data_IF_114982181917
#
_entry.id   IF_114982181917
#
_cell.length_a   1.000
_cell.length_b   1.000
_cell.length_c   1.000
_cell.angle_alpha   90.00
_cell.angle_beta   90.00
_cell.angle_gamma   90.00
#
_symmetry.space_group_name_H-M   'P 1'
#
loop_
_entity.id
_entity.type
_entity.pdbx_description
1 polymer ?
#
# COMPACT_ATOMS: atom_id res chain seq x y z
N UNK A 1 7.60 27.29 17.37
CA UNK A 1 7.25 28.12 15.83
C UNK A 1 6.39 26.95 15.36
N UNK A 2 5.40 27.04 15.01
CA UNK A 2 4.32 26.18 14.23
C UNK A 2 4.76 25.98 12.92
N UNK A 3 5.06 24.51 12.11
CA UNK A 3 5.28 24.50 11.01
C UNK A 3 3.96 23.81 10.25
N UNK A 4 4.02 24.47 8.73
CA UNK A 4 2.90 24.25 8.06
C UNK A 4 3.34 23.33 6.85
N UNK A 5 2.88 22.27 6.21
CA UNK A 5 3.83 21.68 5.45
C UNK A 5 3.25 22.39 3.87
N UNK A 6 2.03 23.28 3.73
CA UNK A 6 1.22 23.90 2.87
C UNK A 6 1.61 25.19 3.48
N UNK A 7 2.64 25.96 2.89
CA UNK A 7 2.74 27.74 2.63
C UNK A 7 3.60 27.39 1.13
N UNK A 8 2.51 28.07 0.23
CA UNK A 8 2.77 28.64 -0.74
C UNK A 8 2.96 30.23 -0.31
N UNK A 9 4.02 31.13 -0.82
CA UNK A 9 3.78 32.49 -0.84
C UNK A 9 2.96 33.10 -1.51
N UNK A 10 2.00 33.44 -0.95
CA UNK A 10 0.82 34.17 -1.62
C UNK A 10 1.62 35.60 -2.34
N UNK A 11 2.21 36.37 -2.01
CA UNK A 11 3.29 37.38 -3.54
C UNK A 11 4.05 36.52 -4.67
N UNK A 12 4.36 35.90 -4.47
CA UNK A 12 4.77 34.83 -5.50
C UNK A 12 3.81 34.24 -6.00
N UNK A 13 2.85 33.56 -5.52
CA UNK A 13 2.07 32.88 -6.25
C UNK A 13 0.88 33.89 -6.93
N UNK A 14 0.85 35.15 -6.47
CA UNK A 14 0.57 35.84 -7.93
C UNK A 14 0.97 36.57 -8.58
N UNK A 15 2.67 36.91 -8.54
CA UNK A 15 3.18 36.89 -9.66
C UNK A 15 3.14 35.71 -11.13
N UNK A 16 3.07 34.80 -10.99
CA UNK A 16 3.14 33.68 -11.38
C UNK A 16 1.35 32.52 -11.18
N UNK A 17 0.13 33.84 -11.67
CA UNK A 17 -0.88 33.22 -11.29
C UNK A 17 -1.21 31.91 -12.20
N UNK A 18 -1.17 31.97 -13.09
CA UNK A 18 -1.82 31.05 -14.12
C UNK A 18 -0.47 29.72 -14.12
N UNK A 19 0.29 29.41 -13.68
CA UNK A 19 1.26 28.38 -13.17
C UNK A 19 0.30 27.36 -12.53
N UNK A 20 0.71 28.54 -11.42
CA UNK A 20 0.04 27.72 -9.93
C UNK A 20 -1.70 27.42 -10.03
N UNK A 21 -1.79 28.46 -10.52
CA UNK A 21 -3.62 27.61 -11.24
C UNK A 21 -3.40 26.53 -12.11
N UNK A 22 -2.93 26.65 -12.67
CA UNK A 22 -2.52 24.95 -13.56
C UNK A 22 -2.32 23.99 -13.00
N UNK A 23 -1.10 24.44 -12.16
CA UNK A 23 -1.11 22.79 -10.87
C UNK A 23 -2.50 22.11 -10.40
N UNK A 24 -2.88 23.42 -9.47
CA UNK A 24 -4.18 23.50 -8.58
C UNK A 24 -5.11 22.32 -9.66
N UNK A 25 -5.28 23.08 -10.83
CA UNK A 25 -6.74 22.23 -10.93
C UNK A 25 -6.57 20.86 -11.60
N UNK A 26 -5.08 20.87 -11.89
CA UNK A 26 -5.01 19.35 -12.32
C UNK A 26 -4.74 18.37 -11.09
N UNK A 27 -3.84 18.94 -10.18
CA UNK A 27 -4.46 18.45 -8.61
C UNK A 27 -5.56 18.15 -8.02
N UNK A 28 -6.85 19.17 -8.54
CA UNK A 28 -8.32 18.45 -7.79
C UNK A 28 -8.82 18.04 -8.72
N UNK A 29 -8.74 17.84 -10.34
CA UNK A 29 -8.88 16.95 -10.72
C UNK A 29 -8.30 15.67 -10.44
N UNK A 30 -7.29 14.92 -10.69
CA UNK A 30 -6.96 14.01 -9.75
C UNK A 30 -7.41 13.27 -9.00
N UNK A 31 -7.29 14.21 -8.19
CA UNK A 31 -7.58 14.06 -6.46
C UNK A 31 -8.99 13.46 -6.43
N UNK A 32 -9.96 14.25 -7.46
CA UNK A 32 -11.54 14.17 -7.45
C UNK A 32 -11.55 12.40 -8.08
N UNK A 33 -10.76 12.46 -9.06
CA UNK A 33 -10.99 11.12 -9.75
C UNK A 33 -10.86 9.45 -8.47
N UNK A 34 -9.75 9.96 -7.96
CA UNK A 34 -9.10 9.09 -7.11
C UNK A 34 -10.05 8.96 -5.56
N UNK A 35 -10.65 9.96 -5.40
CA UNK A 35 -12.13 9.75 -3.89
C UNK A 35 -13.50 9.42 -4.92
N UNK A 36 -13.44 9.59 -6.18
CA UNK A 36 -14.88 8.89 -6.62
C UNK A 36 -14.30 7.24 -6.79
N UNK A 37 -13.22 6.92 -6.86
CA UNK A 37 -12.62 5.54 -6.78
C UNK A 37 -12.79 4.77 -5.76
N UNK A 38 -12.71 5.51 -4.69
CA UNK A 38 -12.24 4.76 -3.28
C UNK A 38 -14.11 3.51 -2.74
N UNK A 39 -14.55 4.22 -3.18
CA UNK A 39 -15.95 3.22 -2.42
C UNK A 39 -15.88 1.44 -3.54
N UNK A 40 -15.78 1.92 -4.95
CA UNK A 40 -15.49 0.62 -6.04
C UNK A 40 -14.30 -0.14 -5.65
N UNK A 41 -13.04 0.63 -5.03
CA UNK A 41 -11.88 0.07 -4.76
C UNK A 41 -12.05 -0.63 -3.47
N UNK A 42 -12.97 -0.10 -2.03
CA UNK A 42 -12.89 -0.82 -0.85
C UNK A 42 -13.46 -1.90 -1.35
N UNK A 43 -14.90 -1.73 -2.23
CA UNK A 43 -15.84 -2.92 -2.17
C UNK A 43 -15.07 -3.99 -2.98
N UNK A 44 -14.18 -3.75 -3.92
CA UNK A 44 -13.41 -4.66 -4.82
C UNK A 44 -12.48 -5.75 -3.76
N UNK A 45 -11.63 -4.72 -3.16
CA UNK A 45 -10.62 -6.04 -2.17
C UNK A 45 -11.30 -6.53 -1.43
N UNK A 46 -12.52 -6.18 -0.42
CA UNK A 46 -13.23 -7.06 0.56
C UNK A 46 -13.93 -8.43 -0.79
N UNK A 47 -14.23 -7.83 -1.74
CA UNK A 47 -14.58 -9.34 -2.54
C UNK A 47 -13.75 -9.95 -2.72
N UNK A 48 -12.71 -9.85 -2.10
CA UNK A 48 -10.78 -10.85 -2.53
C UNK A 48 -11.00 -12.26 -1.91
N UNK A 49 -12.13 -12.79 -1.54
CA UNK A 49 -12.23 -13.90 -0.62
C UNK A 49 -10.74 -14.89 -0.50
N UNK A 50 -9.95 -15.05 -1.93
CA UNK A 50 -8.81 -15.83 -1.97
C UNK A 50 -8.10 -15.13 -0.73
N UNK A 51 -7.88 -13.89 -0.53
CA UNK A 51 -7.22 -13.37 0.36
C UNK A 51 -7.68 -13.46 1.68
N UNK A 52 -6.58 -13.69 3.04
CA UNK A 52 -7.09 -13.42 4.37
C UNK A 52 -7.62 -12.23 4.73
N UNK A 53 -9.06 -12.01 5.51
CA UNK A 53 -9.70 -11.04 5.89
C UNK A 53 -8.84 -9.99 6.58
N UNK A 54 -7.70 -9.89 7.18
CA UNK A 54 -6.74 -8.87 7.62
C UNK A 54 -6.40 -8.32 6.54
N UNK A 55 -5.49 -8.96 5.77
CA UNK A 55 -5.24 -8.46 4.32
C UNK A 55 -6.03 -7.36 3.48
N UNK A 56 -7.09 -8.15 3.31
CA UNK A 56 -7.91 -7.08 2.83
C UNK A 56 -8.45 -5.82 3.35
N UNK A 57 -8.85 -5.86 5.19
CA UNK A 57 -8.69 -4.67 5.62
C UNK A 57 -7.64 -3.89 5.75
N UNK A 58 -6.40 -4.31 5.76
CA UNK A 58 -4.96 -3.70 5.64
C UNK A 58 -5.33 -2.90 4.44
N UNK A 59 -5.72 -3.31 3.28
CA UNK A 59 -5.48 -3.11 1.88
C UNK A 59 -7.08 -1.60 2.07
N UNK A 60 -7.79 -2.02 1.94
CA UNK A 60 -9.08 -1.40 2.48
C UNK A 60 -9.17 -0.05 3.74
N UNK A 61 -8.20 -0.14 4.00
CA UNK A 61 -7.36 0.96 5.62
C UNK A 61 -6.85 1.93 4.88
N UNK A 62 -5.66 1.33 3.88
CA UNK A 62 -5.05 2.20 3.23
C UNK A 62 -5.62 3.36 2.11
N UNK A 63 -6.58 2.70 1.17
CA UNK A 63 -7.49 3.51 0.96
C UNK A 63 -8.48 4.41 1.35
N UNK A 64 -8.68 3.85 2.89
CA UNK A 64 -9.44 5.31 3.66
C UNK A 64 -9.03 6.24 4.27
N UNK A 65 -7.66 5.70 4.51
CA UNK A 65 -6.65 6.85 4.63
C UNK A 65 -6.22 7.60 3.62
N UNK A 66 -6.24 7.26 2.25
CA UNK A 66 -5.88 7.81 0.87
C UNK A 66 -6.92 9.21 0.94
N UNK A 67 -8.24 8.55 1.12
CA UNK A 67 -9.14 8.95 1.04
C UNK A 67 -9.50 10.17 2.35
N UNK A 68 -8.90 10.01 3.14
CA UNK A 68 -8.98 11.23 4.27
C UNK A 68 -7.59 12.05 3.76
N UNK A 69 -6.80 11.88 3.40
CA UNK A 69 -5.71 12.71 3.07
C UNK A 69 -6.01 13.71 1.82
N UNK A 70 -6.98 13.02 0.82
CA UNK A 70 -7.27 13.80 0.06
C UNK A 70 -8.05 15.11 0.57
N UNK A 71 -9.31 14.42 1.50
CA UNK A 71 -10.35 15.07 2.00
C UNK A 71 -9.48 16.55 2.50
N UNK A 72 -8.40 16.11 3.46
CA UNK A 72 -7.47 17.40 3.95
C UNK A 72 -6.81 18.16 3.28
N UNK A 73 -6.55 17.23 2.04
CA UNK A 73 -5.69 18.53 1.06
C UNK A 73 -6.88 19.77 0.85
N UNK A 74 -8.14 18.67 -0.08
CA UNK A 74 -9.13 19.94 -0.41
C UNK A 74 -9.60 21.16 0.30
N UNK A 75 -9.34 21.21 1.42
CA UNK A 75 -9.80 22.18 2.69
C UNK A 75 -8.23 22.44 2.59
N UNK A 76 -6.70 22.71 2.16
CA UNK A 76 -5.70 22.92 2.19
C UNK A 76 -5.56 23.52 1.20
N UNK A 77 -6.35 22.76 -0.52
CA UNK A 77 -6.06 23.65 -1.59
C UNK A 77 -6.98 24.95 -1.57
N UNK A 78 -8.33 24.89 -0.91
CA UNK A 78 -9.24 25.91 -0.49
C UNK A 78 -8.26 27.37 -0.12
N UNK A 79 -7.78 26.61 1.05
CA UNK A 79 -7.40 28.05 1.78
C UNK A 79 -5.83 28.89 1.08
N UNK A 80 -5.28 27.91 -0.01
CA UNK A 80 -4.64 28.03 -0.57
C UNK A 80 -5.04 29.50 -1.78
N UNK A 81 -6.07 28.61 -2.75
CA UNK A 81 -6.46 29.45 -3.70
C UNK A 81 -7.17 31.24 -3.27
N UNK A 82 -8.20 30.91 -2.20
CA UNK A 82 -8.42 31.83 -1.42
C UNK A 82 -7.78 32.74 -0.76
N UNK A 83 -6.33 32.54 -0.96
CA UNK A 83 -5.39 33.68 0.05
C UNK A 83 -5.95 33.59 1.77
N UNK A 84 -6.85 32.62 2.29
CA UNK A 84 -6.74 32.98 3.81
C UNK A 84 -5.88 32.65 4.98
N UNK A 85 -5.83 33.57 5.76
CA UNK A 85 -4.76 33.64 6.65
C UNK A 85 -4.18 32.42 7.27
N UNK A 86 -3.47 31.71 7.40
CA UNK A 86 -2.95 30.50 7.29
C UNK A 86 -2.16 30.43 9.15
N UNK A 87 -3.34 30.68 9.49
CA UNK A 87 -3.03 30.60 11.39
C UNK A 87 -3.31 29.46 12.66
N UNK A 88 -3.06 28.97 13.11
CA UNK A 88 -2.93 28.08 14.38
C UNK A 88 -3.76 28.77 14.72
N UNK A 89 -4.49 29.53 15.08
CA UNK A 89 -6.03 30.02 15.56
C UNK A 89 -7.02 29.67 14.99
N UNK A 90 -6.75 29.17 13.59
CA UNK A 90 -7.63 28.36 12.81
C UNK A 90 -7.76 27.58 12.99
N UNK A 91 -8.89 26.32 13.42
CA UNK A 91 -9.10 25.22 13.55
C UNK A 91 -9.09 24.03 12.60
N UNK A 92 -9.95 24.63 11.12
CA UNK A 92 -10.19 23.92 10.32
C UNK A 92 -8.94 23.73 9.60
N UNK A 93 -7.79 24.83 9.14
CA UNK A 93 -6.55 24.58 8.60
C UNK A 93 -5.70 23.77 9.45
N UNK A 94 -6.24 23.71 11.04
CA UNK A 94 -4.81 23.11 11.85
C UNK A 94 -4.93 21.52 11.76
N UNK A 95 -6.30 21.20 11.84
CA UNK A 95 -7.22 19.95 11.44
C UNK A 95 -6.77 19.28 10.09
N UNK A 96 -6.88 20.10 9.14
CA UNK A 96 -6.48 19.26 7.70
C UNK A 96 -4.94 18.89 7.89
N UNK A 97 -4.14 19.74 8.46
CA UNK A 97 -2.43 20.02 7.97
C UNK A 97 -2.15 18.63 8.93
N UNK A 98 -3.16 18.58 10.30
CA UNK A 98 -2.69 17.11 11.21
C UNK A 98 -3.36 15.90 11.05
N UNK A 99 -4.27 16.07 9.79
CA UNK A 99 -5.02 14.64 9.20
C UNK A 99 -4.02 14.62 8.10
N UNK A 100 -3.35 15.31 7.19
CA UNK A 100 -2.37 15.24 5.91
C UNK A 100 -0.85 14.59 7.09
N UNK A 101 -0.55 15.22 7.98
CA UNK A 101 0.50 14.56 8.30
C UNK A 101 0.58 13.44 8.72
N UNK A 102 -0.83 13.54 9.85
CA UNK A 102 -1.18 12.16 10.36
C UNK A 102 -1.10 10.79 9.59
N UNK A 103 -1.95 10.67 8.44
CA UNK A 103 -1.84 9.98 7.34
C UNK A 103 -0.11 9.82 6.28
N UNK A 104 0.78 10.86 6.04
CA UNK A 104 1.73 10.43 5.91
C UNK A 104 2.85 9.72 6.80
N UNK A 105 2.66 9.72 7.92
CA UNK A 105 3.54 9.29 9.04
C UNK A 105 2.70 7.83 9.15
N UNK A 106 1.48 7.48 9.08
CA UNK A 106 1.32 6.45 9.05
C UNK A 106 1.09 5.51 8.21
N UNK A 107 1.52 6.08 6.14
CA UNK A 107 1.88 5.76 5.14
C UNK A 107 3.07 5.24 5.14
N UNK A 108 3.51 6.08 5.50
CA UNK A 108 5.63 5.50 5.87
C UNK A 108 5.71 4.17 6.67
N UNK A 109 5.10 4.31 7.45
CA UNK A 109 4.78 3.00 8.67
C UNK A 109 4.10 1.48 8.30
N UNK A 110 3.32 1.56 7.23
CA UNK A 110 2.84 0.33 6.52
C UNK A 110 3.74 -0.66 6.52
N UNK A 111 4.54 -0.26 5.76
CA UNK A 111 5.96 -1.78 5.67
C UNK A 111 6.01 -2.53 7.15
N UNK A 112 6.75 -1.76 7.74
CA UNK A 112 6.71 -2.14 9.11
C UNK A 112 5.55 -3.19 9.80
N UNK A 113 4.12 -2.38 9.70
CA UNK A 113 3.09 -3.06 10.36
C UNK A 113 2.85 -4.72 9.57
N UNK A 114 2.94 -4.38 7.79
CA UNK A 114 2.95 -5.39 6.78
C UNK A 114 3.41 -6.67 7.96
N UNK A 115 5.32 -6.40 7.67
CA UNK A 115 6.29 -7.07 7.78
C UNK A 115 5.61 -7.82 9.72
N UNK A 116 5.32 -7.34 10.28
CA UNK A 116 5.05 -7.76 11.56
C UNK A 116 3.44 -8.84 11.63
N UNK A 117 2.74 -7.74 10.84
CA UNK A 117 1.84 -8.94 10.77
C UNK A 117 1.68 -10.13 10.09
N UNK A 118 2.42 -10.24 8.79
CA UNK A 118 3.20 -11.39 8.38
C UNK A 118 3.72 -12.21 8.89
N UNK A 119 4.59 -11.47 9.87
CA UNK A 119 5.75 -12.79 10.79
C UNK A 119 4.79 -13.32 11.84
N UNK A 120 3.68 -13.11 12.72
CA UNK A 120 2.65 -13.24 13.67
C UNK A 120 2.04 -14.34 12.72
N UNK A 121 1.59 -13.97 11.45
CA UNK A 121 0.88 -15.04 10.44
C UNK A 121 1.67 -16.17 10.08
N UNK A 122 3.23 -16.06 9.92
CA UNK A 122 3.83 -17.05 9.89
C UNK A 122 4.40 -17.98 11.12
N UNK A 123 4.74 -17.48 12.68
CA UNK A 123 4.61 -18.13 14.08
C UNK A 123 3.19 -18.76 14.75
N UNK A 124 2.14 -18.09 14.43
CA UNK A 124 0.69 -18.76 14.57
C UNK A 124 -0.06 -19.21 13.88
N UNK A 125 0.44 -19.64 12.47
CA UNK A 125 -0.13 -20.37 11.38
C UNK A 125 -1.13 -21.44 11.61
N UNK A 126 -1.38 -22.29 12.58
CA UNK A 126 -2.86 -23.06 12.95
C UNK A 126 -3.38 -22.04 13.28
N UNK A 127 -3.52 -21.02 14.12
CA UNK A 127 -4.43 -20.31 14.56
C UNK A 127 -4.82 -19.42 13.64
N UNK A 128 -4.05 -18.54 12.94
CA UNK A 128 -4.24 -17.31 11.54
C UNK A 128 -5.17 -18.13 10.74
N UNK A 129 -4.77 -20.01 9.86
CA UNK A 129 -5.89 -20.29 9.10
C UNK A 129 -7.41 -20.36 9.25
N UNK A 130 -7.65 -20.14 10.66
CA UNK A 130 -9.02 -20.15 10.86
C UNK A 130 -9.59 -18.90 10.47
N UNK A 131 -8.96 -18.05 10.54
CA UNK A 131 -9.46 -16.72 10.03
C UNK A 131 -10.53 -16.11 11.08
N UNK A 132 -10.40 -16.76 12.70
CA UNK A 132 -11.03 -16.27 13.97
C UNK A 132 -11.75 -14.97 14.02
N UNK A 133 -12.36 -14.68 15.03
CA UNK A 133 -12.58 -13.14 15.58
C UNK A 133 -11.16 -12.77 16.34
N UNK A 134 -11.08 -13.54 16.59
CA UNK A 134 -9.71 -13.60 17.70
C UNK A 134 -8.58 -13.03 16.30
N UNK A 135 -8.38 -13.42 15.34
CA UNK A 135 -7.50 -12.86 14.24
C UNK A 135 -7.87 -11.44 13.97
N UNK A 136 -8.61 -10.62 13.63
CA UNK A 136 -9.21 -9.69 13.66
C UNK A 136 -8.67 -8.52 14.76
N UNK A 137 -8.27 -9.10 16.15
CA UNK A 137 -7.73 -8.20 16.76
C UNK A 137 -6.08 -8.01 16.41
N UNK A 138 -5.70 -8.81 16.25
CA UNK A 138 -4.38 -8.89 15.30
C UNK A 138 -4.30 -7.18 14.89
N UNK A 139 -5.12 -6.93 13.25
CA UNK A 139 -5.69 -6.01 12.21
C UNK A 139 -5.46 -4.75 13.33
N UNK A 140 -6.93 -5.22 14.44
CA UNK A 140 -7.37 -3.49 15.20
C UNK A 140 -6.07 -3.47 15.75
N UNK A 141 -5.32 -3.48 16.75
CA UNK A 141 -3.95 -3.79 17.37
C UNK A 141 -3.22 -3.16 16.59
N UNK A 142 -2.37 -3.95 15.25
CA UNK A 142 -1.60 -3.11 14.53
C UNK A 142 -2.31 -1.98 14.19
N UNK A 143 -3.71 -1.67 13.61
CA UNK A 143 -3.94 -0.40 13.08
C UNK A 143 -3.76 0.70 13.91
N UNK A 144 -4.31 0.32 15.40
CA UNK A 144 -4.21 1.64 16.91
C UNK A 144 -2.41 1.66 16.66
N UNK A 145 -1.58 0.97 16.73
CA UNK A 145 0.04 1.09 16.50
C UNK A 145 0.21 2.32 15.28
N UNK A 146 -0.17 1.75 14.61
CA UNK A 146 0.05 3.28 13.20
C UNK A 146 -0.09 3.99 13.18
N UNK A 147 -1.63 4.24 13.91
CA UNK A 147 -2.58 5.54 13.92
C UNK A 147 -1.70 6.15 15.31
N UNK A 148 -1.23 5.98 16.16
CA UNK A 148 -1.06 6.37 17.29
C UNK A 148 0.31 7.02 16.98
N UNK A 149 1.06 6.44 16.04
CA UNK A 149 2.66 6.36 15.37
C UNK A 149 2.24 8.13 14.62
N UNK A 150 1.32 7.54 13.58
CA UNK A 150 1.04 9.02 12.48
C UNK A 150 0.71 9.86 13.15
N UNK A 151 -0.40 10.63 14.49
CA UNK A 151 -1.15 11.64 14.94
C UNK A 151 0.29 11.95 16.07
N UNK A 152 1.08 10.86 16.98
CA UNK A 152 2.11 11.57 17.17
C UNK A 152 3.13 11.80 16.77
N UNK A 153 3.53 11.70 15.97
CA UNK A 153 4.02 12.15 14.80
C UNK A 153 3.50 13.75 14.06
N UNK A 154 2.50 13.72 13.40
CA UNK A 154 1.66 15.13 13.31
C UNK A 154 1.84 16.05 14.23
N UNK A 155 1.34 15.84 15.16
CA UNK A 155 1.17 16.52 16.44
C UNK A 155 2.77 16.99 17.06
N UNK A 156 3.69 16.36 17.22
CA UNK A 156 5.01 16.89 17.17
C UNK A 156 5.68 17.73 16.27
N UNK A 157 5.30 17.40 15.36
CA UNK A 157 5.97 18.13 13.71
C UNK A 157 5.20 19.72 13.99
N UNK A 158 4.17 19.54 14.22
CA UNK A 158 3.06 20.53 14.06
C UNK A 158 3.27 21.68 14.80
N UNK A 159 3.38 21.23 16.64
CA UNK A 159 3.56 22.09 17.85
C UNK A 159 5.30 22.23 17.41
N UNK A 160 5.96 21.76 16.28
CA UNK A 160 7.31 22.53 16.72
C UNK A 160 7.76 21.85 17.74
N UNK A 161 8.22 20.84 17.95
CA UNK A 161 8.84 19.57 18.84
C UNK A 161 10.02 19.41 18.61
N UNK A 162 10.18 19.05 17.11
CA UNK A 162 11.27 18.87 16.02
C UNK A 162 10.77 19.66 14.79
N UNK A 163 11.99 19.80 14.14
CA UNK A 163 12.22 20.32 12.94
C UNK A 163 11.88 19.76 11.17
N UNK A 164 11.12 20.30 10.39
CA UNK A 164 10.92 19.66 8.89
C UNK A 164 12.13 18.35 8.59
N UNK A 165 13.28 19.04 8.90
CA UNK A 165 14.34 18.07 8.11
C UNK A 165 14.78 17.06 8.97
N UNK A 166 14.54 16.85 10.79
CA UNK A 166 14.20 15.54 11.49
C UNK A 166 13.25 14.78 11.28
N UNK A 167 12.08 15.28 10.77
CA UNK A 167 11.13 14.58 10.16
C UNK A 167 11.07 13.76 8.96
N UNK A 168 11.95 14.51 8.25
CA UNK A 168 11.97 13.93 6.83
C UNK A 168 13.17 12.60 7.01
N UNK A 169 13.95 13.05 8.04
CA UNK A 169 15.34 11.74 8.07
C UNK A 169 14.66 10.83 8.77
N UNK A 170 13.57 10.92 9.59
CA UNK A 170 12.68 9.49 10.43
C UNK A 170 11.95 8.87 9.72
N UNK A 171 11.37 9.91 8.79
CA UNK A 171 10.37 9.03 7.59
C UNK A 171 11.67 7.92 6.68
N UNK A 172 12.54 8.66 6.78
CA UNK A 172 13.61 7.85 5.63
C UNK A 172 13.69 6.72 6.47
N UNK A 173 14.40 7.03 7.75
CA UNK A 173 14.44 5.73 8.19
C UNK A 173 13.50 4.36 8.61
N UNK A 174 12.83 5.18 9.40
CA UNK A 174 11.59 4.47 9.13
C UNK A 174 10.82 3.63 7.76
N UNK A 175 11.14 3.87 6.70
CA UNK A 175 10.91 3.25 5.16
C UNK A 175 11.56 2.55 4.96
N UNK A 176 13.19 2.69 5.21
CA UNK A 176 14.23 1.73 5.11
C UNK A 176 14.27 0.85 5.88
N UNK A 177 14.08 1.14 6.90
CA UNK A 177 13.85 -0.07 8.40
C UNK A 177 13.06 -0.96 8.34
N UNK A 178 11.52 -0.56 7.73
CA UNK A 178 10.32 -1.03 7.19
C UNK A 178 10.49 -1.91 5.57
N UNK A 179 11.18 -1.48 5.08
CA UNK A 179 11.84 -2.23 3.96
C UNK A 179 12.93 -3.62 4.12
N UNK A 180 13.77 -2.99 4.90
CA UNK A 180 14.40 -4.66 5.30
C UNK A 180 13.93 -5.59 6.21
N UNK A 181 12.87 -4.92 6.99
CA UNK A 181 12.18 -6.33 8.02
C UNK A 181 11.41 -6.74 7.03
N UNK A 182 10.44 -6.31 6.15
CA UNK A 182 9.82 -6.74 4.84
C UNK A 182 10.53 -7.86 4.17
N UNK A 183 11.92 -7.41 3.94
CA UNK A 183 12.67 -8.20 2.84
C UNK A 183 13.15 -9.65 3.78
N UNK A 184 13.72 -9.50 4.83
CA UNK A 184 13.88 -10.28 6.04
C UNK A 184 12.84 -10.84 6.20
N UNK A 185 11.77 -10.93 6.51
CA UNK A 185 10.66 -11.88 7.06
C UNK A 185 9.92 -12.14 5.78
N UNK A 186 10.39 -11.81 4.33
CA UNK A 186 10.25 -12.35 3.26
C UNK A 186 10.71 -13.93 2.97
N UNK A 187 12.29 -13.45 2.92
CA UNK A 187 13.34 -14.47 3.01
C UNK A 187 13.24 -15.53 4.34
N UNK A 188 12.67 -15.37 5.29
CA UNK A 188 12.33 -16.04 6.54
C UNK A 188 11.33 -16.88 6.10
N UNK A 189 9.94 -16.48 5.45
CA UNK A 189 8.57 -17.27 5.33
C UNK A 189 8.76 -18.06 4.24
N UNK A 190 10.69 -17.99 2.89
CA UNK A 190 10.46 -18.71 2.10
C UNK A 190 11.62 -19.90 2.79
N UNK A 191 12.57 -19.62 3.46
CA UNK A 191 13.41 -20.68 3.85
C UNK A 191 12.30 -21.50 4.78
N UNK A 192 11.36 -21.39 5.31
CA UNK A 192 10.64 -22.41 6.38
C UNK A 192 9.65 -22.88 5.50
N UNK A 193 9.12 -22.40 4.59
CA UNK A 193 8.82 -22.96 3.09
C UNK A 193 9.64 -24.36 2.93
N UNK A 194 10.65 -23.82 2.56
CA UNK A 194 11.66 -25.11 1.75
C UNK A 194 11.88 -26.39 2.85
N UNK A 195 11.97 -25.81 4.53
CA UNK A 195 12.10 -27.07 5.54
C UNK A 195 10.73 -27.69 5.48
N UNK A 196 9.46 -27.23 5.61
CA UNK A 196 8.36 -27.68 5.94
C UNK A 196 8.19 -28.86 4.51
N UNK A 197 8.64 -28.55 3.67
CA UNK A 197 8.63 -29.56 2.39
C UNK A 197 9.26 -30.68 2.52
N UNK A 198 10.52 -30.27 3.19
CA UNK A 198 10.83 -31.75 3.60
C UNK A 198 10.52 -32.69 5.01
N UNK A 199 9.42 -31.99 5.57
CA UNK A 199 8.90 -32.99 6.86
C UNK A 199 7.98 -33.90 6.38
N UNK A 200 8.08 -35.10 7.50
CA UNK A 200 6.86 -35.82 7.17
C UNK A 200 5.37 -35.54 7.40
N UNK A 201 4.31 -35.61 6.58
CA UNK A 201 3.31 -34.95 6.24
C UNK A 201 2.24 -35.50 7.20
N UNK A 202 1.71 -34.56 8.41
CA UNK A 202 0.96 -34.79 9.86
C UNK A 202 -0.19 -33.56 9.10
N UNK A 203 -1.42 -33.53 9.50
CA UNK A 203 -2.22 -32.89 9.40
C UNK A 203 -1.72 -31.66 9.89
N UNK A 204 -1.09 -30.94 10.76
CA UNK A 204 -0.91 -30.26 11.26
C UNK A 204 0.37 -29.48 9.97
N UNK A 205 1.00 -29.94 9.89
CA UNK A 205 2.30 -29.20 8.54
C UNK A 205 1.17 -29.11 7.44
N UNK A 206 0.45 -29.70 7.07
CA UNK A 206 -0.69 -29.00 5.70
C UNK A 206 -0.92 -27.53 6.27
N UNK A 207 -1.85 -27.28 7.65
CA UNK A 207 -2.45 -25.99 7.60
C UNK A 207 -1.19 -24.96 7.76
N UNK A 208 -0.01 -25.14 8.12
CA UNK A 208 0.75 -24.26 8.50
C UNK A 208 1.65 -24.06 6.95
N UNK A 209 2.24 -24.95 5.98
CA UNK A 209 2.27 -24.84 5.01
C UNK A 209 1.45 -24.15 3.63
N UNK A 210 0.17 -24.36 3.99
CA UNK A 210 -0.63 -23.61 3.20
C UNK A 210 -0.72 -21.90 3.77
N UNK A 211 -0.96 -21.65 5.06
CA UNK A 211 -0.74 -19.83 5.31
C UNK A 211 0.81 -19.82 4.82
N UNK A 212 2.12 -20.29 4.97
CA UNK A 212 3.40 -19.45 4.83
C UNK A 212 3.47 -19.72 3.25
N UNK A 213 2.80 -20.44 2.63
CA UNK A 213 2.89 -20.26 0.85
C UNK A 213 1.45 -19.47 0.66
N UNK A 214 0.44 -18.92 1.43
CA UNK A 214 -0.05 -17.84 1.21
C UNK A 214 0.76 -16.56 1.78
N UNK A 215 1.39 -16.47 2.62
CA UNK A 215 2.26 -15.34 3.09
C UNK A 215 3.51 -15.23 2.07
N UNK A 216 3.89 -15.98 1.75
CA UNK A 216 5.20 -15.86 0.58
C UNK A 216 4.26 -15.53 -0.69
N UNK A 217 3.27 -15.95 -1.43
CA UNK A 217 2.85 -15.23 -2.11
C UNK A 217 2.08 -13.61 -2.02
N UNK A 218 1.67 -13.35 -1.33
CA UNK A 218 1.37 -12.27 -0.52
C UNK A 218 2.61 -11.26 -0.83
N UNK A 219 3.59 -11.54 0.06
CA UNK A 219 4.53 -10.80 -0.13
C UNK A 219 5.43 -10.67 -0.94
N UNK A 220 5.16 -11.51 -2.04
CA UNK A 220 5.57 -11.84 -3.39
C UNK A 220 5.11 -10.63 -4.22
N UNK A 221 4.02 -10.42 -4.33
CA UNK A 221 2.79 -9.56 -4.71
C UNK A 221 3.30 -7.97 -4.43
N UNK A 222 3.10 -7.89 -2.95
CA UNK A 222 3.67 -6.66 -2.59
C UNK A 222 5.09 -5.96 -3.27
N UNK A 223 5.85 -6.85 -3.26
CA UNK A 223 7.20 -6.67 -3.41
C UNK A 223 7.40 -6.00 -5.02
N UNK A 224 6.38 -6.76 -5.90
CA UNK A 224 6.21 -6.24 -7.28
C UNK A 224 5.30 -4.72 -7.20
N UNK A 225 5.26 -4.54 -5.91
CA UNK A 225 3.99 -3.22 -6.12
C UNK A 225 5.36 -1.96 -5.48
N UNK A 226 5.87 -2.42 -4.16
CA UNK A 226 6.77 -1.59 -3.55
C UNK A 226 8.06 -0.91 -4.11
N UNK A 227 8.67 -2.17 -5.38
CA UNK A 227 9.83 -1.41 -6.11
C UNK A 227 9.64 -0.33 -7.05
N UNK A 228 8.11 -0.33 -7.88
CA UNK A 228 7.93 0.73 -8.53
C UNK A 228 7.68 2.03 -7.95
N UNK A 229 6.73 1.61 -6.34
CA UNK A 229 6.34 2.47 -5.69
C UNK A 229 7.50 3.27 -5.47
N UNK A 230 9.13 2.93 -4.99
CA UNK A 230 10.21 3.23 -4.36
C UNK A 230 10.63 4.50 -5.73
N UNK A 231 10.55 3.49 -7.05
CA UNK A 231 10.85 4.64 -7.80
C UNK A 231 10.39 5.67 -8.00
N UNK A 232 9.08 5.33 -7.76
CA UNK A 232 7.94 6.70 -8.35
C UNK A 232 8.07 7.88 -6.86
N UNK A 233 8.43 7.66 -6.22
CA UNK A 233 8.60 8.52 -4.47
C UNK A 233 10.38 9.15 -5.04
N UNK A 234 11.15 8.82 -6.00
CA UNK A 234 12.52 9.83 -6.05
C UNK A 234 12.08 11.14 -6.45
N UNK A 235 10.88 11.21 -7.55
CA UNK A 235 10.76 12.80 -7.40
C UNK A 235 10.02 13.47 -6.40
N UNK A 236 9.13 12.96 -5.43
CA UNK A 236 8.41 13.72 -4.61
C UNK A 236 9.71 13.88 -3.34
N UNK A 237 10.85 12.68 -3.04
CA UNK A 237 11.57 13.06 -2.32
C UNK A 237 12.37 14.28 -3.06
N UNK A 238 12.93 14.45 -3.93
CA UNK A 238 13.31 15.59 -4.73
C UNK A 238 12.95 16.74 -4.29
N UNK A 239 11.79 16.84 -4.76
CA UNK A 239 10.98 18.04 -5.03
C UNK A 239 10.74 18.99 -3.32
N UNK A 240 10.48 18.24 -2.09
CA UNK A 240 10.75 18.32 -0.44
C UNK A 240 11.78 18.62 -0.23
N UNK A 241 13.12 17.91 -0.74
CA UNK A 241 14.29 18.43 -0.46
C UNK A 241 14.95 19.72 -0.75
N UNK A 242 14.10 19.90 -2.29
CA UNK A 242 14.66 21.20 -3.28
C UNK A 242 13.57 22.56 -2.19
N UNK A 243 12.55 22.21 -1.89
CA UNK A 243 11.85 23.28 -0.85
C UNK A 243 12.88 23.47 0.84
N UNK A 244 13.22 22.62 1.60
CA UNK A 244 13.67 22.35 2.74
C UNK A 244 15.06 22.65 2.36
N UNK A 245 16.03 22.23 2.07
CA UNK A 245 17.12 22.44 1.83
C UNK A 245 18.02 24.11 0.85
N UNK A 246 17.41 24.23 0.17
CA UNK A 246 17.58 25.16 -0.87
C UNK A 246 17.83 26.50 0.26
N UNK A 247 18.65 27.64 0.27
CA UNK A 247 18.98 28.65 1.29
C UNK A 247 17.27 29.83 1.17
N UNK A 248 17.15 30.30 2.02
CA UNK A 248 15.96 31.21 1.66
C UNK A 248 16.38 32.72 1.67
N UNK A 249 16.85 32.23 0.14
CA UNK A 249 17.37 33.61 -0.32
C UNK A 249 16.28 34.56 -1.84
N UNK A 250 15.61 35.88 -1.70
CA UNK A 250 14.70 36.07 -2.78
C UNK A 250 15.09 35.17 -4.02
N UNK A 251 15.87 35.10 -4.89
CA UNK A 251 16.08 34.75 -5.65
C UNK A 251 15.82 32.89 -6.32
N UNK A 252 15.51 32.51 -4.94
CA UNK A 252 15.38 31.01 -5.14
C UNK A 252 14.06 30.64 -4.31
N UNK A 253 13.40 31.48 -3.92
CA UNK A 253 12.10 31.60 -3.31
C UNK A 253 10.57 31.10 -4.52
N UNK A 254 11.04 31.09 -5.61
CA UNK A 254 10.54 30.76 -6.91
C UNK A 254 10.23 29.07 -7.05
N UNK A 255 11.83 28.83 -7.32
CA UNK A 255 12.06 27.68 -7.18
C UNK A 255 11.07 26.58 -5.94
N UNK A 256 11.49 27.51 -4.78
CA UNK A 256 10.70 26.48 -3.28
C UNK A 256 9.49 26.49 -3.56
N UNK A 257 8.97 27.69 -4.06
CA UNK A 257 7.20 27.63 -4.07
C UNK A 257 7.10 26.54 -5.16
N UNK A 258 7.89 26.17 -6.15
CA UNK A 258 7.28 25.32 -7.49
C UNK A 258 7.62 23.97 -6.97
N UNK A 259 8.00 23.99 -5.93
CA UNK A 259 9.30 22.80 -6.08
C UNK A 259 7.72 22.01 -5.08
N UNK A 260 7.58 22.61 -4.33
CA UNK A 260 6.49 22.04 -2.92
C UNK A 260 4.86 22.31 -3.66
N UNK A 261 4.71 23.08 -5.08
CA UNK A 261 3.41 22.69 -5.29
C UNK A 261 3.41 21.43 -6.38
N UNK A 262 4.66 21.04 -7.34
CA UNK A 262 5.16 19.98 -8.05
C UNK A 262 4.95 19.05 -7.03
N UNK A 263 5.43 19.28 -5.38
CA UNK A 263 5.52 17.86 -4.69
C UNK A 263 3.64 17.45 -4.44
N UNK A 264 2.92 18.45 -3.99
CA UNK A 264 1.84 17.86 -3.80
C UNK A 264 0.93 17.42 -5.16
N UNK A 265 0.92 18.02 -6.20
CA UNK A 265 0.80 17.06 -7.83
C UNK A 265 1.04 16.19 -7.51
N UNK A 266 2.24 16.07 -7.46
CA UNK A 266 3.21 14.33 -7.63
C UNK A 266 2.72 13.32 -7.00
N UNK A 267 2.22 13.82 -5.73
CA UNK A 267 1.80 12.51 -4.59
C UNK A 267 0.50 12.23 -5.28
N UNK A 268 -0.17 12.76 -5.62
CA UNK A 268 -2.28 12.87 -6.34
C UNK A 268 -1.64 12.12 -7.88
N UNK A 269 -0.77 12.24 -8.47
CA UNK A 269 -0.28 11.80 -9.36
C UNK A 269 0.48 10.28 -9.16
N UNK A 270 1.20 10.29 -8.49
CA UNK A 270 1.11 9.03 -7.33
C UNK A 270 0.55 7.35 -7.06
N UNK A 271 -0.51 8.56 -6.34
CA UNK A 271 -1.42 7.72 -6.14
C UNK A 271 -2.56 7.39 -6.90
N UNK A 272 -2.78 7.94 -7.89
CA UNK A 272 -3.37 7.34 -8.97
C UNK A 272 -2.15 6.19 -10.00
N UNK A 273 -1.15 6.56 -9.89
CA UNK A 273 -0.76 5.36 -10.68
C UNK A 273 -0.16 4.45 -9.90
N UNK A 274 -0.23 4.25 -8.48
CA UNK A 274 0.04 3.53 -7.65
C UNK A 274 -1.26 2.76 -7.67
N UNK A 275 -2.40 3.05 -7.40
CA UNK A 275 -4.03 2.21 -8.16
C UNK A 275 -3.93 1.36 -9.49
N UNK A 276 -3.67 1.78 -10.05
CA UNK A 276 -3.69 1.21 -11.79
C UNK A 276 -2.25 0.38 -11.96
N UNK A 277 -1.22 1.01 -11.36
CA UNK A 277 -0.29 -0.20 -11.47
C UNK A 277 -1.01 -1.43 -10.15
N UNK A 278 -1.18 -1.42 -8.70
CA UNK A 278 -2.08 -2.88 -8.29
C UNK A 278 -3.01 -2.89 -8.87
N UNK A 279 -4.04 -2.40 -9.96
CA UNK A 279 -4.73 -2.95 -10.80
C UNK A 279 -4.22 -4.08 -11.68
N UNK A 280 -3.09 -3.84 -12.40
CA UNK A 280 -2.30 -4.16 -13.29
C UNK A 280 -1.44 -5.49 -12.60
N UNK A 281 -1.01 -5.60 -12.08
CA UNK A 281 -0.07 -6.64 -11.06
C UNK A 281 -1.44 -8.04 -11.05
N UNK A 282 -2.41 -7.45 -10.19
CA UNK A 282 -3.44 -8.65 -9.14
C UNK A 282 -4.11 -9.20 -10.14
N UNK A 283 -4.56 -10.09 -10.40
CA UNK A 283 -5.24 -10.77 -11.60
C UNK A 283 -6.47 -10.90 -10.95
N UNK A 284 -6.67 -11.53 -9.69
CA UNK A 284 -7.72 -11.05 -8.74
C UNK A 284 -8.50 -9.91 -8.21
N UNK A 285 -7.47 -8.66 -8.60
CA UNK A 285 -7.90 -7.87 -8.23
C UNK A 285 -9.17 -7.69 -9.43
N UNK A 286 -8.25 -7.31 -10.79
CA UNK A 286 -9.03 -7.28 -11.76
C UNK A 286 -10.64 -8.33 -11.63
N UNK A 287 -10.41 -9.97 -11.79
CA UNK A 287 -11.67 -10.83 -11.43
C UNK A 287 -12.83 -10.22 -10.48
N UNK A 288 -12.19 -9.52 -9.40
CA UNK A 288 -13.33 -9.08 -8.68
C UNK A 288 -13.95 -7.64 -9.07
N UNK A 289 -13.25 -6.41 -9.94
CA UNK A 289 -13.64 -5.39 -10.25
C UNK A 289 -14.99 -6.06 -11.34
N UNK A 290 -14.21 -6.90 -12.16
CA UNK A 290 -15.18 -7.49 -12.99
C UNK A 290 -16.53 -7.55 -12.93
N UNK A 291 -16.99 -8.15 -11.54
CA UNK A 291 -18.52 -8.46 -10.61
C UNK A 291 -19.23 -7.36 -11.04
N UNK A 292 -19.05 -5.90 -10.87
CA UNK A 292 -19.61 -5.37 -10.84
C UNK A 292 -19.65 -4.74 -12.58
N UNK A 293 -21.22 -4.56 -13.34
CA UNK A 293 -21.64 -4.75 -14.41
C UNK A 293 -20.76 -3.29 -15.31
N UNK A 294 -20.91 -2.38 -14.41
CA UNK A 294 -20.44 -0.78 -14.59
C UNK A 294 -19.06 -1.08 -14.93
N UNK A 295 -18.51 -1.03 -13.99
CA UNK A 295 -16.87 -1.66 -13.86
C UNK A 295 -16.48 -2.37 -15.49
N UNK A 296 -16.69 -3.97 -15.17
CA UNK A 296 -17.03 -4.62 -16.37
C UNK A 296 -17.03 -3.83 -18.09
N UNK A 297 -17.84 -3.05 -18.27
CA UNK A 297 -18.11 -2.34 -19.36
C UNK A 297 -16.94 -1.21 -19.34
N UNK A 298 -16.30 -0.73 -18.62
CA UNK A 298 -15.50 -0.02 -18.94
C UNK A 298 -13.89 -0.53 -18.97
N UNK A 299 -13.87 -1.72 -18.38
CA UNK A 299 -12.61 -2.12 -18.20
C UNK A 299 -12.57 -3.01 -19.77
N UNK A 300 -13.80 -3.17 -20.07
CA UNK A 300 -13.66 -3.92 -21.67
C UNK A 300 -13.15 -3.15 -22.64
N UNK A 301 -13.91 -2.02 -22.40
CA UNK A 301 -13.24 -0.62 -23.45
C UNK A 301 -12.37 -0.43 -23.00
N UNK A 302 -11.36 -0.35 -22.31
CA UNK A 302 -9.97 -0.19 -21.47
C UNK A 302 -9.11 -1.43 -22.28
N UNK A 303 -9.32 -2.04 -21.89
CA UNK A 303 -8.26 -3.72 -22.49
C UNK A 303 -8.35 -4.15 -23.86
N UNK A 304 -9.62 -3.22 -24.79
CA UNK A 304 -9.52 -3.41 -26.14
C UNK A 304 -8.23 -2.59 -26.72
N UNK A 305 -8.03 -1.43 -25.89
CA UNK A 305 -6.56 -1.20 -25.85
C UNK A 305 -4.96 -0.87 -26.10
N UNK A 306 -4.90 -2.24 -24.84
CA UNK A 306 -3.22 -2.40 -24.39
C UNK A 306 -3.51 -3.99 -24.59
N UNK A 307 -4.69 -4.64 -25.26
CA UNK A 307 -4.40 -6.04 -25.24
C UNK A 307 -3.68 -6.68 -26.28
N UNK A 308 -2.30 -5.67 -26.62
CA UNK A 308 -1.35 -6.47 -27.67
C UNK A 308 -0.35 -6.48 -26.64
N UNK A 309 -0.20 -5.52 -25.83
CA UNK A 309 1.33 -6.27 -24.71
C UNK A 309 0.81 -6.97 -23.66
N UNK A 310 -0.30 -7.30 -23.42
CA UNK A 310 -0.90 -8.23 -22.32
C UNK A 310 -0.84 -9.76 -22.42
N UNK A 311 -1.28 -9.99 -24.08
CA UNK A 311 -0.57 -11.04 -24.57
C UNK A 311 0.99 -11.48 -24.52
N UNK A 312 1.76 -10.58 -24.90
CA UNK A 312 3.23 -10.63 -24.41
C UNK A 312 3.65 -11.29 -22.98
N UNK A 313 2.90 -10.80 -22.32
CA UNK A 313 3.17 -11.11 -20.74
C UNK A 313 2.65 -12.05 -20.31
N UNK A 314 1.37 -12.45 -20.56
CA UNK A 314 0.93 -13.77 -20.02
C UNK A 314 1.50 -14.80 -20.74
N UNK A 315 2.12 -14.95 -22.25
CA UNK A 315 2.85 -16.17 -22.69
C UNK A 315 4.37 -16.87 -21.90
N UNK A 316 4.56 -15.99 -20.67
CA UNK A 316 6.03 -16.38 -20.23
C UNK A 316 5.18 -17.11 -18.98
N UNK A 317 4.03 -17.43 -18.09
CA UNK A 317 3.26 -17.84 -17.53
C UNK A 317 2.83 -19.31 -17.99
N UNK A 318 3.46 -20.52 -17.86
CA UNK A 318 3.16 -21.72 -17.84
C UNK A 318 1.54 -21.88 -17.21
N UNK A 319 0.53 -22.63 -18.48
CA UNK A 319 -1.00 -22.47 -18.33
C UNK A 319 -0.91 -22.91 -16.88
N UNK A 320 -2.10 -21.81 -16.04
CA UNK A 320 -2.60 -22.57 -14.63
C UNK A 320 -3.13 -23.84 -14.54
N UNK A 321 -1.95 -24.77 -14.13
CA UNK A 321 -2.93 -25.70 -13.89
C UNK A 321 -3.62 -25.48 -12.72
N UNK A 322 -4.93 -25.47 -12.50
CA UNK A 322 -5.92 -25.66 -11.44
C UNK A 322 -5.08 -25.86 -10.11
N UNK A 323 -5.24 -24.70 -9.39
CA UNK A 323 -4.66 -24.73 -7.84
C UNK A 323 -5.63 -26.24 -7.49
N UNK A 324 -6.97 -26.32 -7.28
CA UNK A 324 -7.62 -27.54 -6.96
C UNK A 324 -7.03 -28.86 -7.87
N UNK A 325 -6.61 -28.80 -8.54
CA UNK A 325 -6.03 -29.58 -9.46
C UNK A 325 -5.06 -30.27 -8.88
N UNK A 326 -3.69 -28.91 -8.94
CA UNK A 326 -2.48 -29.16 -7.42
C UNK A 326 -2.82 -29.81 -6.31
N UNK A 327 -3.71 -29.35 -5.38
CA UNK A 327 -4.52 -30.27 -4.42
C UNK A 327 -4.93 -31.79 -4.77
N UNK A 328 -5.96 -31.59 -5.34
CA UNK A 328 -6.16 -33.21 -6.29
C UNK A 328 -5.15 -33.95 -6.53
N UNK A 329 -4.16 -33.21 -7.50
CA UNK A 329 -2.58 -34.33 -7.61
C UNK A 329 -1.50 -34.31 -6.92
N UNK A 330 -1.45 -33.55 -5.86
CA UNK A 330 -1.14 -33.79 -4.18
C UNK A 330 -1.79 -35.11 -3.61
N UNK A 331 -2.78 -34.70 -3.06
CA UNK A 331 -3.37 -36.07 -2.54
C UNK A 331 -3.64 -36.73 -3.15
N UNK A 332 -4.08 -37.04 -4.45
CA UNK A 332 -4.09 -38.12 -5.23
C UNK A 332 -2.61 -39.06 -5.53
N UNK A 333 -1.69 -38.23 -5.90
CA UNK A 333 -0.40 -39.13 -5.97
C UNK A 333 -0.18 -39.26 -5.03
N UNK A 334 -0.23 -39.09 -3.31
CA UNK A 334 0.03 -39.60 -2.00
C UNK A 334 -1.14 -40.44 -1.58
N UNK A 335 -2.14 -40.82 -2.19
CA UNK A 335 -3.46 -41.72 -2.03
C UNK A 335 -2.89 -42.77 -2.68
N UNK A 336 -1.82 -42.78 -4.09
CA UNK A 336 -1.59 -43.66 -4.54
C UNK A 336 -0.71 -44.41 -3.92
N UNK A 337 0.52 -43.68 -3.55
CA UNK A 337 1.88 -43.98 -2.71
C UNK A 337 1.58 -44.87 -1.71
N UNK A 338 0.63 -44.50 -0.94
CA UNK A 338 -0.02 -45.05 0.15
C UNK A 338 -0.44 -46.31 -0.12
N UNK A 339 -1.37 -46.47 -1.16
CA UNK A 339 -1.98 -47.88 -1.65
C UNK A 339 -0.41 -48.41 -1.70
N UNK A 340 0.62 -47.93 -2.67
CA UNK A 340 1.50 -49.10 -2.82
C UNK A 340 2.63 -49.26 -1.56
N UNK A 341 2.39 -48.90 -0.59
CA UNK A 341 3.03 -49.24 0.58
C UNK A 341 2.07 -50.15 1.54
N UNK A 342 0.89 -49.96 1.39
CA UNK A 342 0.10 -51.21 2.00
C UNK A 342 0.07 -52.68 1.23
N UNK A 343 0.59 -52.75 0.14
CA UNK A 343 0.56 -53.43 -0.69
C UNK A 343 2.01 -54.38 -0.51
N UNK A 344 3.16 -53.29 -0.63
CA UNK A 344 4.19 -54.33 -0.42
C UNK A 344 3.97 -54.76 1.05
N UNK A 345 3.69 -53.90 2.31
CA UNK A 345 3.48 -54.79 3.62
C UNK A 345 2.55 -56.28 3.80
N UNK A 346 1.50 -56.94 2.39
CA UNK A 346 0.95 -57.50 2.39
C UNK A 346 1.89 -58.52 1.73
N UNK A 347 2.73 -58.21 1.03
CA UNK A 347 3.72 -59.81 0.41
C UNK A 347 5.09 -59.76 1.48
N UNK A 348 5.45 -58.86 1.99
CA UNK A 348 6.47 -59.38 3.10
C UNK A 348 5.69 -60.12 4.44
N UNK A 349 4.64 -61.12 4.24
CA UNK A 349 3.91 -61.81 5.17
C UNK A 349 3.66 -63.25 4.73
N UNK A 350 4.28 -63.09 3.38
CA UNK A 350 4.46 -64.73 2.76
C UNK A 350 5.72 -65.17 2.78
#
# INVERSE_FOLDING_TARGET
MVFFLVMVNTTIAAQLNYLFMSIYILEIFVSFLLLAAVPLAVYTLMGMTKFHLNIRLSASSVIIHLALAILARFVLLYYQINQMPMGVTDFVFLAANLVRESVAGWSIAVPIAISAERSFATIFSSWYEKQSLGTLVVFIVQSLVLEIYGWTNALLLIYGVYSIQFNVIEYGVVFFGGAVLFQYVLMMNVEYGKRLQKMSITAYCLSRAYQIRENIKIMKMLRKLAFPALIFNIPAFSFISLHIFLPYEERLSLVRNVSIALFDLWIALYAASFQLLAYNIEPHLQESLRRSSYAAYCLDRYDRMPGRIRKLTQMSSPPHLNKTDIYFTMLSKDLHSAKKLSTISKISII
#
